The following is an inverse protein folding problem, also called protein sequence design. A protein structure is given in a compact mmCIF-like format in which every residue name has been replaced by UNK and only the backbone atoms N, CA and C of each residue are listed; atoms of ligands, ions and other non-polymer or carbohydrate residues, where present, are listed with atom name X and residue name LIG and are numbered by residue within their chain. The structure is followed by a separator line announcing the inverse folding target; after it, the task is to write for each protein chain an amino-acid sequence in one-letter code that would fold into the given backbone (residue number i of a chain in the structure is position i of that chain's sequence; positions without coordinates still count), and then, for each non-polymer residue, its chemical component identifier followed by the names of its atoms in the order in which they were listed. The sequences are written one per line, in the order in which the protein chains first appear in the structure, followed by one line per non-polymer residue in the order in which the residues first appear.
data_IF_329517703856
#
_entry.id   IF_329517703856
#
_cell.length_a   1.000
_cell.length_b   1.000
_cell.length_c   1.000
_cell.angle_alpha   90.00
_cell.angle_beta   90.00
_cell.angle_gamma   90.00
#
_symmetry.space_group_name_H-M   'P 1'
#
loop_
_entity.id
_entity.type
_entity.pdbx_description
1 polymer ?
#
# COMPACT_ATOMS: atom_id res chain seq x y z
N UNK A 1 -1.72 -21.64 14.41
CA UNK A 1 -1.52 -20.58 13.83
C UNK A 1 0.30 -20.21 14.21
N UNK A 2 1.49 -19.47 13.77
CA UNK A 2 2.71 -19.76 13.99
C UNK A 2 2.65 -18.10 14.93
N UNK A 3 3.23 -18.34 16.00
CA UNK A 3 3.62 -17.77 16.96
C UNK A 3 4.95 -17.04 16.57
N UNK A 4 5.10 -15.54 16.70
CA UNK A 4 6.22 -15.45 16.15
C UNK A 4 7.15 -15.00 14.67
N UNK A 5 6.06 -15.51 13.73
CA UNK A 5 6.46 -15.22 12.49
C UNK A 5 5.87 -14.32 12.03
N UNK A 6 6.47 -13.01 11.38
CA UNK A 6 5.73 -11.57 10.28
C UNK A 6 5.13 -12.43 8.91
N UNK A 7 3.65 -11.86 8.93
CA UNK A 7 3.50 -12.10 7.60
C UNK A 7 4.33 -11.43 6.39
N UNK A 8 3.93 -12.02 5.15
CA UNK A 8 4.54 -12.01 4.14
C UNK A 8 4.15 -10.38 3.66
N UNK A 9 5.32 -9.81 3.31
CA UNK A 9 5.65 -8.34 3.15
C UNK A 9 6.91 -7.63 2.42
N UNK A 10 7.11 -6.47 1.61
CA UNK A 10 8.08 -6.51 1.10
C UNK A 10 7.96 -5.02 1.46
N UNK A 11 8.28 -3.67 2.19
CA UNK A 11 7.70 -2.36 2.56
C UNK A 11 8.48 -2.06 1.45
N UNK A 12 10.10 -1.42 0.91
CA UNK A 12 10.66 -1.28 -0.07
C UNK A 12 10.06 -1.29 -1.39
N UNK A 13 9.59 -2.34 -1.59
CA UNK A 13 8.34 -2.38 -3.03
C UNK A 13 7.05 -1.48 -2.56
N UNK A 14 6.39 -1.63 -1.41
CA UNK A 14 4.92 -0.70 -0.95
C UNK A 14 5.53 0.52 -1.18
N UNK A 15 6.75 1.30 -0.67
CA UNK A 15 7.33 2.44 -0.84
C UNK A 15 7.70 2.64 -2.35
N UNK A 16 8.46 1.60 -3.02
CA UNK A 16 8.66 2.36 -4.55
C UNK A 16 7.47 2.84 -5.36
N UNK A 17 6.61 1.80 -4.77
CA UNK A 17 5.11 2.11 -6.06
C UNK A 17 4.82 3.43 -5.71
N UNK A 18 4.62 3.51 -4.01
CA UNK A 18 4.00 5.37 -3.71
C UNK A 18 4.71 5.88 -4.93
N UNK A 19 5.83 6.31 -4.32
CA UNK A 19 6.95 7.19 -4.76
C UNK A 19 6.48 7.44 -6.17
N UNK A 20 6.53 6.18 -6.62
CA UNK A 20 6.67 6.35 -8.65
C UNK A 20 5.16 6.88 -8.79
N UNK A 21 4.15 6.60 -7.65
CA UNK A 21 2.82 7.38 -8.11
C UNK A 21 2.75 8.84 -7.98
N UNK A 22 3.72 9.07 -6.87
CA UNK A 22 3.64 10.41 -6.56
C UNK A 22 4.76 11.57 -7.64
N UNK A 23 5.48 10.73 -8.43
CA UNK A 23 5.87 11.63 -9.78
C UNK A 23 5.35 10.98 -11.42
N UNK A 24 4.55 9.84 -11.65
CA UNK A 24 4.28 9.49 -12.59
C UNK A 24 3.02 9.28 -12.71
N UNK A 25 2.21 9.43 -13.72
CA UNK A 25 0.86 9.37 -13.67
C UNK A 25 0.47 7.83 -14.26
N UNK A 26 1.29 7.67 -15.39
CA UNK A 26 1.36 5.87 -15.59
C UNK A 26 1.57 5.11 -14.66
N UNK A 27 2.42 5.41 -13.48
CA UNK A 27 2.26 4.60 -12.27
C UNK A 27 1.16 4.45 -11.71
N UNK A 28 0.24 5.96 -11.39
CA UNK A 28 -0.91 5.53 -10.68
C UNK A 28 -1.99 4.97 -11.42
N UNK A 29 -1.96 4.83 -13.01
CA UNK A 29 -3.07 4.09 -13.86
C UNK A 29 -2.38 2.28 -13.29
N UNK A 30 -1.41 1.79 -13.65
CA UNK A 30 -0.76 0.61 -12.99
C UNK A 30 -1.17 0.16 -11.87
N UNK A 31 -0.95 0.98 -10.94
CA UNK A 31 -0.81 0.43 -9.44
C UNK A 31 -2.56 0.48 -8.93
N UNK A 32 -3.62 1.19 -9.64
CA UNK A 32 -4.73 1.35 -9.37
C UNK A 32 -5.34 0.32 -9.83
N UNK A 33 -4.86 -0.35 -11.11
CA UNK A 33 -5.89 -1.64 -11.77
C UNK A 33 -5.44 -2.56 -11.46
N UNK A 34 -4.49 -2.68 -10.02
CA UNK A 34 -3.99 -4.20 -9.81
C UNK A 34 -4.55 -4.17 -8.38
N UNK A 35 -3.88 -3.06 -7.65
CA UNK A 35 -4.15 -3.13 -5.83
C UNK A 35 -5.22 -2.69 -5.43
N UNK A 36 -5.42 -3.16 -4.03
CA UNK A 36 -6.75 -2.44 -2.94
C UNK A 36 -5.38 -2.18 -2.09
N UNK A 37 -6.27 -1.36 -1.03
CA UNK A 37 -5.73 -0.99 0.31
C UNK A 37 -5.20 -1.97 0.85
N UNK A 38 -5.92 -3.29 0.80
CA UNK A 38 -5.49 -3.96 2.20
C UNK A 38 -4.16 -5.13 1.61
N UNK A 39 -3.81 -4.54 0.32
CA UNK A 39 -3.11 -4.85 -0.21
C UNK A 39 -1.25 -4.72 0.59
N UNK A 40 -1.34 -3.27 0.93
CA UNK A 40 -0.18 -2.57 1.76
C UNK A 40 -0.03 -3.51 2.90
N UNK A 41 1.01 -3.73 3.59
CA UNK A 41 1.09 -4.43 4.81
C UNK A 41 1.06 -3.42 5.82
N UNK A 42 1.98 -2.09 5.58
CA UNK A 42 2.46 -1.42 6.52
C UNK A 42 1.29 -0.20 6.21
N UNK A 43 0.69 0.04 7.87
CA UNK A 43 -0.67 0.94 7.83
C UNK A 43 -0.51 2.18 7.00
N UNK A 44 1.20 2.85 7.34
CA UNK A 44 1.27 4.25 6.87
C UNK A 44 0.83 4.25 5.57
N UNK A 45 1.75 3.53 4.46
CA UNK A 45 1.61 2.97 3.30
C UNK A 45 0.02 2.86 2.66
N UNK A 46 -0.83 1.90 3.40
CA UNK A 46 -2.10 1.65 3.49
C UNK A 46 -3.15 2.82 3.19
N UNK A 47 -2.56 4.06 4.28
CA UNK A 47 -3.71 5.23 4.48
C UNK A 47 -3.24 6.19 3.29
N UNK A 48 -1.69 6.24 2.93
CA UNK A 48 -1.48 6.64 1.62
C UNK A 48 -2.02 6.22 0.50
N UNK A 49 -2.43 5.41 0.68
CA UNK A 49 -2.26 4.90 -1.11
C UNK A 49 -3.75 5.11 -0.95
N UNK A 50 -4.32 4.98 0.32
CA UNK A 50 -5.87 4.99 -0.09
C UNK A 50 -5.98 6.51 -0.11
N UNK A 51 -5.43 7.91 0.66
CA UNK A 51 -5.59 8.99 -0.01
C UNK A 51 -5.59 9.11 -1.96
N UNK A 52 -4.63 8.53 -2.06
CA UNK A 52 -3.92 8.68 -3.35
C UNK A 52 -5.20 7.93 -4.16
N UNK A 53 -5.89 7.36 -3.86
CA UNK A 53 -7.29 6.92 -4.85
C UNK A 53 -8.51 7.59 -4.47
N UNK A 54 -8.30 8.41 -3.38
CA UNK A 54 -9.57 9.39 -2.84
C UNK A 54 -8.93 10.59 -4.44
N UNK A 55 -7.84 11.16 -4.44
CA UNK A 55 -7.47 11.88 -5.32
C UNK A 55 -7.79 11.50 -6.83
N UNK A 56 -7.09 10.60 -7.16
CA UNK A 56 -7.57 9.67 -8.76
C UNK A 56 -9.28 9.62 -8.69
N UNK A 57 -9.89 9.39 -7.83
CA UNK A 57 -11.43 8.93 -7.65
C UNK A 57 -12.14 10.31 -8.48
N UNK A 58 -11.14 11.22 -7.64
CA UNK A 58 -12.00 12.81 -8.07
C UNK A 58 -11.30 13.30 -9.02
N UNK A 59 -10.55 12.32 -9.90
CA UNK A 59 -9.80 13.23 -11.03
C UNK A 59 -8.66 14.68 -10.94
N UNK A 60 -8.04 14.40 -9.66
CA UNK A 60 -7.50 15.85 -8.99
C UNK A 60 -5.97 15.19 -9.17
N UNK A 61 -5.41 16.32 -9.23
CA UNK A 61 -3.06 15.95 -9.63
C UNK A 61 -3.26 15.14 -8.37
N UNK A 62 -2.03 14.18 -8.56
CA UNK A 62 -1.26 13.60 -7.41
C UNK A 62 -0.07 13.56 -7.75
N UNK A 63 0.43 13.88 -6.21
CA UNK A 63 1.91 14.89 -5.85
C UNK A 63 1.75 15.18 -4.44
N UNK A 64 3.02 15.29 -3.95
CA UNK A 64 3.08 15.45 -2.46
C UNK A 64 2.26 17.17 -2.05
N UNK A 65 2.00 17.93 -2.92
CA UNK A 65 1.08 18.69 -2.32
C UNK A 65 0.12 18.60 -2.07
N UNK A 66 -0.76 17.55 -2.95
CA UNK A 66 -1.82 17.54 -3.00
C UNK A 66 -2.68 15.97 -2.70
N UNK A 67 -1.54 15.13 -2.09
CA UNK A 67 -1.81 14.09 -1.27
C UNK A 67 -1.63 14.62 0.68
N UNK A 68 -0.49 15.88 0.50
CA UNK A 68 -0.34 16.02 1.93
C UNK A 68 -1.73 16.84 2.43
N UNK A 69 -2.40 17.79 1.38
CA UNK A 69 -3.98 17.98 1.26
C UNK A 69 -5.13 17.28 1.43
N UNK A 70 -5.00 16.09 1.35
CA UNK A 70 -5.69 14.94 1.04
C UNK A 70 -5.91 14.54 2.25
N UNK A 71 -4.58 13.69 3.10
CA UNK A 71 -4.14 13.54 4.02
C UNK A 71 -4.40 14.08 5.31
N UNK A 72 -4.34 15.53 5.40
CA UNK A 72 -5.19 16.64 6.13
C UNK A 72 -6.42 16.18 6.33
N UNK A 73 -6.98 15.95 5.18
CA UNK A 73 -8.69 16.12 4.85
C UNK A 73 -9.37 15.00 5.73
N UNK A 74 -8.57 13.85 5.51
CA UNK A 74 -8.86 12.55 6.17
C UNK A 74 -8.87 12.56 7.84
N UNK A 75 -7.92 13.44 8.10
CA UNK A 75 -7.46 13.48 9.53
C UNK A 75 -6.11 12.52 10.11
N UNK A 76 -5.44 12.42 9.04
CA UNK A 76 -4.20 11.32 8.91
C UNK A 76 -2.99 11.65 8.37
N UNK A 77 -2.63 12.80 8.28
CA UNK A 77 -1.41 13.32 7.99
C UNK A 77 -0.21 12.72 9.27
N UNK A 78 -0.71 13.56 10.24
CA UNK A 78 0.54 13.03 11.30
C UNK A 78 0.30 11.05 11.47
N UNK A 79 -0.61 10.60 11.28
CA UNK A 79 -0.93 9.23 11.44
C UNK A 79 0.61 8.51 10.54
N UNK A 80 0.77 9.35 9.43
CA UNK A 80 1.30 8.48 8.18
C UNK A 80 2.75 9.09 8.05
N UNK A 81 2.86 9.66 9.50
CA UNK A 81 4.48 10.71 9.46
C UNK A 81 4.89 11.92 9.22
N UNK A 82 3.70 12.49 8.83
CA UNK A 82 3.86 13.81 7.99
C UNK A 82 4.71 13.84 7.15
N UNK A 83 4.81 15.61 6.67
CA UNK A 83 5.85 15.63 5.51
C UNK A 83 6.93 14.78 5.54
N UNK A 84 7.60 14.76 6.40
CA UNK A 84 9.41 13.99 6.57
C UNK A 84 9.05 12.17 5.86
N UNK A 85 7.72 11.48 6.15
CA UNK A 85 7.74 10.25 5.58
C UNK A 85 7.86 10.55 4.06
N UNK A 86 6.71 11.30 3.90
CA UNK A 86 6.01 11.44 2.48
C UNK A 86 7.46 11.89 1.29
N UNK A 87 8.68 13.17 1.82
CA UNK A 87 9.13 13.48 1.03
C UNK A 87 9.81 12.47 0.58
N UNK A 88 10.33 11.44 1.04
CA UNK A 88 11.30 10.35 1.33
C UNK A 88 10.49 9.09 -0.19
N UNK A 89 9.48 9.47 0.05
CA UNK A 89 8.86 7.99 -0.69
C UNK A 89 9.43 8.22 -2.20
N UNK A 90 9.66 9.60 -3.00
CA UNK A 90 9.85 9.46 -4.00
C UNK A 90 11.42 9.09 -4.30
N UNK A 91 11.96 8.79 -3.53
CA UNK A 91 13.81 9.03 -3.40
C UNK A 91 13.55 7.43 -3.43
N UNK A 92 12.82 6.86 -2.89
CA UNK A 92 12.89 5.09 -2.99
C UNK A 92 12.68 4.33 -4.20
N UNK A 93 12.99 5.16 -4.74
CA UNK A 93 12.27 4.46 -6.69
C UNK A 93 13.74 4.26 -7.22
N UNK A 94 14.24 3.09 -7.36
CA UNK A 94 15.23 2.85 -7.91
C UNK A 94 15.38 2.69 -9.52
N UNK A 95 14.63 2.80 -9.99
CA UNK A 95 13.94 3.26 -11.23
C UNK A 95 12.24 3.75 -11.70
N UNK A 96 12.13 4.30 -12.02
CA UNK A 96 10.46 4.52 -12.27
C UNK A 96 10.01 3.03 -13.44
N UNK A 97 10.70 2.74 -14.40
CA UNK A 97 10.09 1.41 -15.40
C UNK A 97 9.87 0.20 -14.67
N UNK A 98 10.12 0.15 -13.61
CA UNK A 98 9.85 -1.42 -13.05
C UNK A 98 8.57 -0.94 -12.24
N UNK A 99 8.03 -0.19 -12.08
CA UNK A 99 6.21 -0.09 -11.37
C UNK A 99 6.02 -1.63 -11.09
N UNK A 100 5.80 -1.95 -12.25
CA UNK A 100 4.45 -3.05 -12.52
C UNK A 100 5.13 -4.25 -12.11
N UNK A 101 6.63 -4.45 -11.84
CA UNK A 101 7.63 -5.54 -10.61
C UNK A 101 7.25 -5.42 -9.55
N UNK A 102 6.99 -3.68 -9.10
CA UNK A 102 6.87 -3.90 -7.81
C UNK A 102 5.63 -4.42 -7.22
N UNK A 103 4.31 -3.49 -8.52
CA UNK A 103 3.12 -3.96 -7.67
C UNK A 103 2.98 -6.07 -8.12
N UNK A 104 3.48 -6.40 -8.61
CA UNK A 104 3.53 -7.52 -8.73
C UNK A 104 4.35 -8.49 -7.20
N UNK A 105 5.00 -7.87 -6.86
CA UNK A 105 5.75 -8.42 -5.33
C UNK A 105 5.02 -8.39 -4.70
N UNK A 106 4.15 -7.02 -4.35
CA UNK A 106 3.03 -6.62 -3.67
C UNK A 106 2.26 -6.96 -3.57
N UNK A 107 1.39 -7.77 -4.71
CA UNK A 107 0.28 -8.26 -4.88
C UNK A 107 0.43 -9.90 -4.53
N UNK A 108 1.56 -10.24 -4.59
CA UNK A 108 2.05 -11.56 -4.58
C UNK A 108 1.95 -11.96 -2.47
N UNK A 109 2.51 -10.53 -2.20
CA UNK A 109 2.76 -10.82 -1.07
C UNK A 109 1.44 -10.59 -0.16
N UNK A 110 0.66 -9.45 -0.51
CA UNK A 110 -0.90 -10.09 0.01
C UNK A 110 -1.83 -10.90 -0.18
N UNK A 111 -1.71 -11.83 -1.55
CA UNK A 111 -2.01 -13.55 -1.78
C UNK A 111 -1.97 -14.12 -0.68
N UNK A 112 -0.14 -14.25 -0.14
CA UNK A 112 0.33 -14.79 0.82
C UNK A 112 -0.50 -14.87 2.37
N UNK A 113 -0.84 -13.59 2.61
CA UNK A 113 -1.06 -13.05 3.86
C UNK A 113 -2.64 -13.37 3.66
N UNK A 114 -3.39 -13.49 2.71
CA UNK A 114 -4.93 -14.05 2.38
C UNK A 114 -4.93 -15.28 2.94
N UNK A 115 -3.91 -16.01 1.94
CA UNK A 115 -3.94 -17.78 1.95
C UNK A 115 -3.77 -17.84 3.43
N UNK A 116 -2.89 -17.36 4.37
CA UNK A 116 -2.71 -17.86 5.80
C UNK A 116 -3.75 -17.47 6.26
N UNK A 117 -4.15 -16.21 6.17
CA UNK A 117 -5.55 -15.95 6.95
C UNK A 117 -6.67 -16.77 7.02
N UNK A 118 -7.13 -17.39 5.72
CA UNK A 118 -7.94 -18.19 5.12
C UNK A 118 -7.55 -19.39 6.06
N UNK A 119 -6.47 -20.25 5.82
CA UNK A 119 -5.87 -21.26 6.75
C UNK A 119 -6.08 -21.15 8.09
N UNK A 120 -5.67 -19.97 8.88
CA UNK A 120 -6.40 -19.78 10.12
C UNK A 120 -7.25 -19.77 10.68
N UNK A 121 -8.50 -19.36 9.56
CA UNK A 121 -9.57 -19.29 9.85
C UNK A 121 -10.70 -21.06 9.97
N UNK A 122 -10.05 -21.89 8.85
CA UNK A 122 -10.48 -23.03 8.64
C UNK A 122 -9.73 -23.99 9.71
N UNK A 123 -8.83 -23.62 10.72
CA UNK A 123 -7.58 -24.73 11.64
C UNK A 123 -9.22 -23.63 12.68
N UNK A 124 -9.17 -22.59 13.12
CA UNK A 124 -10.59 -22.29 14.09
C UNK A 124 -11.43 -23.08 13.79
N UNK A 125 -12.54 -22.74 12.99
CA UNK A 125 -13.32 -23.82 12.40
C UNK A 125 -13.45 -25.08 12.88
N UNK A 126 -12.29 -25.87 12.58
CA UNK A 126 -11.94 -27.49 12.91
C UNK A 126 -11.80 -27.79 14.70
N UNK A 127 -11.34 -26.85 14.71
CA UNK A 127 -11.88 -26.68 16.52
C UNK A 127 -13.00 -26.30 17.00
N UNK A 128 -13.78 -25.85 16.81
CA UNK A 128 -15.43 -24.95 17.16
C UNK A 128 -15.81 -26.41 17.41
N UNK A 129 -16.27 -26.66 18.58
CA UNK A 129 -17.50 -27.51 18.92
C UNK A 129 -18.65 -27.90 18.27
N UNK A 130 -19.05 -26.77 18.00
CA UNK A 130 -20.48 -26.58 17.59
C UNK A 130 -20.28 -27.16 15.83
#
# INVERSE_FOLDING_TARGET
MELGRIPPHDIEAEQAIIGSMLTDKDAVIAAVEVLQEQDFYREDNKIIYSAILNLYNRAEPIDIITLKSELKSMGKFEAVGGLEYIVQLPDKVPTTSNVEQYIKIVEEKSMLRALIKTADELITLGYDPT
#
